data_IF_609763748353
#
_entry.id   IF_609763748353
#
_cell.length_a   1.000
_cell.length_b   1.000
_cell.length_c   1.000
_cell.angle_alpha   90.00
_cell.angle_beta   90.00
_cell.angle_gamma   90.00
#
_symmetry.space_group_name_H-M   'P 1'
#
loop_
_entity.id
_entity.type
_entity.pdbx_description
1 polymer ?
#
# COMPACT_ATOMS: atom_id res chain seq x y z
N UNK A 1 -15.91 -1.99 17.54
CA UNK A 1 -15.70 -0.53 17.49
C UNK A 1 -14.71 -0.52 16.73
N UNK A 2 -15.79 0.73 15.76
CA UNK A 2 -14.60 1.48 14.65
C UNK A 2 -13.63 2.34 15.47
N UNK A 3 -12.60 2.34 15.02
CA UNK A 3 -11.46 3.42 16.32
C UNK A 3 -12.43 4.80 15.85
N UNK A 4 -11.87 5.66 17.19
CA UNK A 4 -12.35 6.78 17.12
C UNK A 4 -11.97 7.89 15.89
N UNK A 5 -10.56 7.13 15.31
CA UNK A 5 -9.98 8.40 14.44
C UNK A 5 -10.95 8.08 13.04
N UNK A 6 -11.43 6.36 12.81
CA UNK A 6 -12.45 6.33 11.73
C UNK A 6 -13.44 7.15 11.61
N UNK A 7 -14.42 7.07 12.81
CA UNK A 7 -15.90 7.94 13.03
C UNK A 7 -15.86 9.36 12.83
N UNK A 8 -14.18 9.83 13.68
CA UNK A 8 -13.89 10.96 12.92
C UNK A 8 -13.62 11.53 11.64
N UNK A 9 -13.00 10.67 11.05
CA UNK A 9 -13.14 10.65 9.64
C UNK A 9 -14.61 10.61 8.62
N UNK A 10 -15.34 9.34 9.32
CA UNK A 10 -16.43 9.39 8.23
C UNK A 10 -17.30 11.07 8.61
N UNK A 11 -17.51 11.74 10.09
CA UNK A 11 -18.29 12.25 10.39
C UNK A 11 -17.96 13.90 9.46
N UNK A 12 -16.36 13.95 9.28
CA UNK A 12 -15.58 15.01 8.56
C UNK A 12 -15.79 14.85 7.23
N UNK A 13 -16.32 13.91 6.48
CA UNK A 13 -16.11 13.24 4.69
C UNK A 13 -15.15 12.96 4.15
N UNK A 14 -13.60 12.30 5.48
CA UNK A 14 -12.66 12.33 4.89
C UNK A 14 -12.54 11.07 4.69
N UNK A 15 -12.23 10.79 3.37
CA UNK A 15 -11.16 9.98 2.64
C UNK A 15 -10.54 8.98 3.50
N UNK A 16 -9.98 8.08 3.92
CA UNK A 16 -8.70 7.72 4.80
C UNK A 16 -8.26 6.13 4.51
N UNK A 17 -7.14 6.63 3.34
CA UNK A 17 -6.02 5.78 3.07
C UNK A 17 -5.08 5.13 3.38
N UNK A 18 -4.76 4.10 3.44
CA UNK A 18 -3.56 3.31 4.47
C UNK A 18 -2.73 2.61 2.99
N UNK A 19 -1.44 2.53 3.28
CA UNK A 19 -0.31 1.87 3.05
C UNK A 19 0.14 0.51 3.00
N UNK A 20 0.87 -0.82 2.39
CA UNK A 20 0.97 -1.51 3.44
C UNK A 20 2.14 -1.19 4.37
N UNK A 21 2.04 -2.43 5.63
CA UNK A 21 3.45 -2.53 6.55
C UNK A 21 4.76 -2.44 5.88
N UNK A 22 5.30 -1.45 5.75
CA UNK A 22 6.49 -1.36 5.39
C UNK A 22 6.64 -1.01 3.77
N UNK A 23 6.31 -0.47 3.52
CA UNK A 23 5.81 0.35 2.63
C UNK A 23 6.21 1.77 2.41
N UNK A 24 7.50 2.26 2.54
CA UNK A 24 7.44 3.68 2.91
C UNK A 24 8.05 4.43 2.06
N UNK A 25 7.78 4.04 0.30
CA UNK A 25 7.44 4.51 -0.85
C UNK A 25 6.46 5.46 -1.14
N UNK A 26 4.89 4.55 -0.58
CA UNK A 26 4.24 5.51 -0.44
C UNK A 26 3.92 7.39 0.48
N UNK A 27 4.74 6.94 2.00
CA UNK A 27 4.85 7.97 2.38
C UNK A 27 6.16 8.76 2.64
N UNK A 28 6.59 8.39 1.25
CA UNK A 28 7.70 8.97 1.03
C UNK A 28 8.02 10.40 1.13
N UNK A 29 7.29 11.63 0.68
CA UNK A 29 6.78 12.53 0.98
C UNK A 29 7.01 13.45 2.42
N UNK A 30 6.47 12.42 3.17
CA UNK A 30 6.33 12.35 4.29
C UNK A 30 7.35 12.39 5.42
N UNK A 31 7.89 11.52 4.88
CA UNK A 31 9.26 10.89 5.95
C UNK A 31 10.50 11.68 5.24
N UNK A 32 10.58 12.67 3.85
CA UNK A 32 11.20 13.37 3.58
C UNK A 32 11.02 14.66 4.51
N UNK A 33 10.18 14.93 4.25
CA UNK A 33 9.42 16.24 5.59
C UNK A 33 10.32 16.02 6.54
N UNK A 34 9.52 15.10 7.07
CA UNK A 34 10.43 14.70 8.48
C UNK A 34 11.38 14.59 8.87
N UNK A 35 12.41 13.86 8.04
CA UNK A 35 13.91 14.01 7.92
C UNK A 35 14.68 15.76 7.59
N UNK A 36 13.88 16.04 6.78
CA UNK A 36 14.58 17.36 6.73
C UNK A 36 14.12 18.35 8.55
N UNK A 37 12.86 18.09 8.78
CA UNK A 37 12.53 18.96 10.31
C UNK A 37 13.79 18.57 11.30
N UNK A 38 14.05 17.04 11.35
CA UNK A 38 15.16 16.65 12.05
C UNK A 38 16.43 17.19 11.60
N UNK A 39 17.02 16.73 10.94
CA UNK A 39 18.08 17.83 10.39
C UNK A 39 18.28 19.10 10.84
N UNK A 40 17.36 19.88 10.65
CA UNK A 40 17.10 21.37 11.27
C UNK A 40 17.31 21.67 12.62
N UNK A 41 16.57 21.17 13.00
CA UNK A 41 16.37 20.93 14.36
C UNK A 41 18.17 20.17 15.16
N UNK A 42 18.49 19.12 14.30
CA UNK A 42 20.08 18.93 14.58
C UNK A 42 21.34 19.57 14.51
N UNK A 43 20.67 20.60 13.15
CA UNK A 43 22.09 21.46 13.37
C UNK A 43 21.76 23.01 13.97
N UNK A 44 20.53 23.15 14.65
CA UNK A 44 20.26 24.11 15.84
C UNK A 44 21.22 23.55 17.10
N UNK A 45 21.05 22.46 17.25
CA UNK A 45 21.21 21.66 18.66
C UNK A 45 20.55 22.32 19.59
N UNK A 46 19.09 22.50 19.99
CA UNK A 46 18.32 22.73 21.00
C UNK A 46 18.47 22.24 22.25
N UNK A 47 19.46 23.04 23.67
CA UNK A 47 19.09 22.39 24.56
C UNK A 47 17.69 21.89 25.24
N UNK A 48 16.73 21.75 24.30
CA UNK A 48 15.04 21.65 24.40
C UNK A 48 14.48 21.97 23.33
N UNK A 49 13.83 20.82 22.97
CA UNK A 49 12.62 21.03 22.10
C UNK A 49 11.70 21.61 22.53
N UNK A 50 10.94 22.68 21.86
CA UNK A 50 9.69 23.43 22.56
C UNK A 50 8.93 23.94 21.30
N UNK A 51 7.63 23.70 21.64
CA UNK A 51 6.70 24.27 20.77
C UNK A 51 6.86 25.26 19.80
N UNK A 52 7.09 26.18 20.29
CA UNK A 52 7.78 27.63 19.48
C UNK A 52 8.71 27.27 18.52
N UNK A 53 9.84 26.24 19.05
CA UNK A 53 10.93 25.78 17.99
C UNK A 53 10.38 24.71 16.96
N UNK A 54 9.80 24.05 17.28
CA UNK A 54 9.09 23.23 16.29
C UNK A 54 8.17 24.63 15.17
N UNK A 55 7.15 25.32 15.83
CA UNK A 55 6.90 25.90 14.54
C UNK A 55 7.96 26.63 14.05
N UNK A 56 8.62 27.49 14.49
CA UNK A 56 9.57 28.35 13.76
C UNK A 56 10.52 27.50 12.58
N UNK A 57 10.59 26.07 12.81
CA UNK A 57 11.05 25.45 11.79
C UNK A 57 10.47 24.45 10.67
N UNK A 58 9.18 24.69 11.19
CA UNK A 58 8.25 24.36 9.93
C UNK A 58 7.56 25.75 9.03
N UNK A 59 7.71 26.83 9.37
CA UNK A 59 7.55 28.00 9.01
C UNK A 59 8.31 28.16 7.97
N UNK A 60 10.13 28.15 8.38
CA UNK A 60 11.19 28.40 8.01
C UNK A 60 11.28 27.17 6.79
N UNK A 61 9.96 26.16 7.28
CA UNK A 61 10.52 25.18 5.52
C UNK A 61 9.37 25.52 4.94
N UNK A 62 8.33 25.92 4.89
CA UNK A 62 7.44 26.10 4.41
C UNK A 62 7.45 27.72 3.51
N UNK A 63 8.25 28.54 3.76
CA UNK A 63 8.71 30.09 3.32
C UNK A 63 10.15 29.80 3.06
N UNK A 64 11.51 28.49 2.56
CA UNK A 64 12.12 28.36 2.16
C UNK A 64 12.61 27.45 0.45
N UNK A 65 12.86 28.64 -0.01
CA UNK A 65 12.71 28.32 -1.85
C UNK A 65 13.62 26.68 -1.60
N UNK A 66 12.43 25.66 -2.44
CA UNK A 66 13.33 24.40 -2.91
C UNK A 66 13.96 24.34 -4.46
N UNK A 67 15.36 23.82 -4.39
CA UNK A 67 16.15 24.44 -5.83
C UNK A 67 15.29 24.15 -6.95
N UNK A 68 14.80 23.19 -6.79
CA UNK A 68 14.25 22.44 -8.50
C UNK A 68 12.66 22.86 -8.44
N UNK A 69 11.83 23.15 -7.53
CA UNK A 69 10.27 23.93 -7.68
C UNK A 69 10.01 25.06 -7.27
N UNK A 70 9.66 25.42 -6.21
CA UNK A 70 9.04 26.32 -5.51
C UNK A 70 8.85 26.28 -3.86
N UNK A 71 8.43 27.11 -3.01
CA UNK A 71 8.39 27.31 -1.56
C UNK A 71 6.77 26.23 -1.54
N UNK A 72 6.96 25.37 -0.34
CA UNK A 72 5.83 24.66 0.30
C UNK A 72 4.45 25.64 0.31
N UNK A 73 4.29 26.92 0.78
CA UNK A 73 3.39 28.02 0.54
C UNK A 73 3.18 28.55 -0.89
N UNK A 74 4.12 28.22 -1.93
CA UNK A 74 3.60 28.53 -3.24
C UNK A 74 3.19 27.56 -4.14
N UNK A 75 3.83 26.52 -3.71
CA UNK A 75 3.02 25.21 -4.05
C UNK A 75 1.34 25.02 -3.91
N UNK A 76 0.93 25.80 -2.24
CA UNK A 76 -0.07 25.14 -2.06
C UNK A 76 -1.61 25.46 -3.12
N UNK A 77 -2.21 24.53 -3.43
CA UNK A 77 -3.22 24.58 -4.13
C UNK A 77 -3.04 24.65 -5.97
N UNK A 78 -1.87 24.13 -6.30
CA UNK A 78 -1.52 24.49 -7.28
C UNK A 78 -0.81 23.36 -7.76
N UNK A 79 -1.42 22.66 -9.27
CA UNK A 79 -1.43 21.57 -9.76
C UNK A 79 0.40 21.70 -10.41
N UNK A 80 1.05 21.02 -10.67
CA UNK A 80 2.29 20.24 -11.14
C UNK A 80 1.67 19.37 -12.51
N UNK A 81 1.56 20.03 -13.49
CA UNK A 81 1.32 19.31 -14.32
C UNK A 81 2.90 18.79 -15.06
N UNK A 82 3.79 19.36 -14.69
CA UNK A 82 5.12 18.22 -15.40
C UNK A 82 5.09 16.95 -14.44
N UNK A 83 4.37 16.62 -12.73
CA UNK A 83 4.71 15.83 -12.10
C UNK A 83 3.30 14.80 -12.65
N UNK A 84 2.63 14.78 -13.20
CA UNK A 84 1.46 14.52 -13.83
C UNK A 84 1.79 13.66 -15.03
N UNK A 85 2.31 14.64 -16.20
CA UNK A 85 3.20 14.06 -17.10
C UNK A 85 3.86 12.68 -16.66
N UNK A 86 5.18 13.36 -15.90
CA UNK A 86 5.94 11.92 -15.98
C UNK A 86 5.40 10.59 -15.11
N UNK A 87 4.27 10.85 -14.59
CA UNK A 87 3.59 9.94 -14.17
C UNK A 87 2.34 9.17 -15.03
N UNK A 88 2.48 10.07 -15.85
CA UNK A 88 1.61 8.98 -16.96
C UNK A 88 2.69 8.09 -17.88
N UNK A 89 4.26 8.89 -18.04
CA UNK A 89 4.71 8.16 -18.69
C UNK A 89 5.43 7.00 -18.34
N UNK A 90 5.61 7.05 -17.43
CA UNK A 90 5.72 6.07 -16.19
C UNK A 90 4.77 4.96 -16.19
N UNK A 91 3.85 5.30 -16.40
CA UNK A 91 2.30 4.16 -16.17
C UNK A 91 2.81 3.62 -17.43
N UNK A 92 2.76 4.36 -18.81
CA UNK A 92 3.06 3.33 -20.38
C UNK A 92 4.49 2.91 -20.46
N UNK A 93 5.00 3.09 -19.48
CA UNK A 93 6.83 2.47 -19.88
C UNK A 93 6.47 1.01 -18.70
N UNK A 94 5.89 1.40 -17.29
CA UNK A 94 5.51 -0.18 -17.32
C UNK A 94 4.22 -0.90 -17.68
N UNK A 95 3.41 -0.39 -18.59
CA UNK A 95 2.58 -1.09 -19.82
C UNK A 95 2.92 -1.64 -20.52
N UNK A 96 4.28 -1.38 -21.45
CA UNK A 96 4.87 -1.99 -22.34
C UNK A 96 6.17 -3.03 -21.72
N UNK A 97 6.65 -2.68 -20.81
CA UNK A 97 7.63 -3.44 -20.05
C UNK A 97 6.75 -5.06 -19.76
N UNK A 98 5.81 -5.18 -19.49
CA UNK A 98 4.88 -6.28 -18.83
C UNK A 98 3.89 -6.39 -19.72
N UNK A 99 3.75 -7.61 -20.83
CA UNK A 99 2.80 -8.32 -21.75
C UNK A 99 1.63 -9.25 -20.35
N UNK A 100 0.57 -8.63 -20.89
CA UNK A 100 -0.11 -9.57 -20.02
C UNK A 100 0.27 -11.17 -20.66
N UNK A 101 0.07 -12.25 -19.50
CA UNK A 101 0.37 -13.58 -19.80
C UNK A 101 1.83 -13.86 -20.11
N UNK A 102 2.89 -13.21 -19.49
CA UNK A 102 4.25 -13.17 -19.71
C UNK A 102 3.86 -13.74 -18.47
N UNK A 103 5.36 -14.58 -17.82
CA UNK A 103 5.63 -15.46 -16.94
C UNK A 103 7.04 -14.87 -16.18
N UNK A 104 6.67 -14.49 -14.75
CA UNK A 104 7.55 -13.46 -13.85
C UNK A 104 7.79 -14.14 -12.70
N UNK A 105 9.34 -14.10 -11.96
CA UNK A 105 9.92 -14.33 -10.46
C UNK A 105 9.58 -12.83 -9.89
N UNK A 106 9.11 -13.08 -8.88
CA UNK A 106 9.20 -11.82 -7.99
C UNK A 106 10.37 -11.40 -6.91
N UNK A 107 10.72 -10.47 -6.35
CA UNK A 107 12.00 -10.59 -5.43
C UNK A 107 11.53 -10.90 -4.28
N UNK A 108 12.16 -11.20 -3.31
CA UNK A 108 11.74 -11.87 -1.93
C UNK A 108 12.59 -10.51 -1.07
N UNK A 109 11.69 -9.84 0.04
CA UNK A 109 12.48 -9.19 1.24
C UNK A 109 13.97 -9.94 1.61
N UNK A 110 14.46 -8.91 1.58
CA UNK A 110 15.81 -9.23 2.37
C UNK A 110 15.68 -9.52 3.84
N UNK A 111 16.02 -10.43 4.54
CA UNK A 111 16.24 -10.26 5.87
C UNK A 111 17.42 -9.78 6.37
N UNK A 112 17.85 -9.20 7.63
CA UNK A 112 18.54 -8.21 8.33
C UNK A 112 20.01 -8.79 8.30
N UNK A 113 20.34 -10.39 8.24
CA UNK A 113 21.55 -10.24 7.81
C UNK A 113 21.92 -11.23 6.22
N UNK A 114 21.10 -11.33 5.75
CA UNK A 114 21.28 -11.74 4.17
C UNK A 114 21.97 -11.00 3.58
N UNK A 115 23.28 -11.72 2.52
CA UNK A 115 24.03 -11.15 1.93
C UNK A 115 23.44 -10.55 0.81
N UNK A 116 24.00 -9.62 -0.13
CA UNK A 116 23.48 -8.20 -1.03
C UNK A 116 22.51 -8.72 -1.87
N UNK A 117 23.18 -10.08 -2.47
CA UNK A 117 22.37 -10.60 -3.73
C UNK A 117 20.85 -10.92 -4.12
N UNK A 118 19.79 -10.24 -5.10
CA UNK A 118 19.08 -10.12 -5.12
C UNK A 118 18.10 -11.38 -5.30
N UNK A 119 17.50 -12.18 -4.41
CA UNK A 119 16.67 -13.61 -4.05
C UNK A 119 15.45 -13.29 -4.65
N UNK A 120 14.91 -14.31 -5.42
CA UNK A 120 13.95 -14.44 -6.29
C UNK A 120 12.96 -15.65 -5.99
N UNK A 121 11.53 -15.49 -6.35
CA UNK A 121 10.38 -16.74 -5.94
C UNK A 121 11.39 -17.71 -6.38
N UNK A 122 11.18 -19.08 -5.45
CA UNK A 122 10.50 -20.42 -6.36
C UNK A 122 9.78 -20.44 -7.19
N UNK A 123 8.60 -19.96 -6.83
CA UNK A 123 7.53 -20.46 -8.12
C UNK A 123 7.70 -18.86 -8.86
N UNK A 124 6.86 -19.72 -9.90
CA UNK A 124 6.75 -18.45 -11.37
C UNK A 124 5.80 -18.37 -11.44
N UNK A 125 5.24 -17.13 -11.91
CA UNK A 125 3.64 -16.58 -11.99
C UNK A 125 3.42 -15.85 -13.10
N UNK A 126 2.31 -15.97 -13.81
CA UNK A 126 1.74 -15.25 -14.58
C UNK A 126 1.40 -13.96 -14.32
N UNK A 127 1.83 -12.69 -15.11
CA UNK A 127 1.00 -11.39 -15.28
C UNK A 127 -0.29 -11.79 -15.85
N UNK A 128 -0.94 -11.13 -14.92
CA UNK A 128 -2.59 -10.96 -15.36
C UNK A 128 -3.27 -9.79 -15.31
N UNK A 129 -2.43 -8.64 -14.86
CA UNK A 129 -3.15 -7.51 -15.24
C UNK A 129 -2.10 -6.62 -14.66
N UNK A 130 -2.22 -5.13 -15.04
CA UNK A 130 -1.31 -4.12 -14.04
C UNK A 130 -2.45 -2.79 -13.94
N UNK A 131 -2.39 -2.77 -12.57
CA UNK A 131 -2.82 -1.24 -12.00
C UNK A 131 -2.07 -0.35 -11.15
N UNK A 132 -1.98 0.81 -12.03
CA UNK A 132 -1.06 2.00 -12.05
C UNK A 132 0.21 1.43 -12.19
N UNK A 133 1.08 1.65 -11.26
CA UNK A 133 2.71 1.29 -11.09
C UNK A 133 2.57 -0.50 -10.47
N UNK A 134 2.07 -0.93 -10.14
CA UNK A 134 1.69 -2.14 -9.92
C UNK A 134 1.53 -3.53 -10.63
N UNK A 135 2.22 -4.53 -10.88
CA UNK A 135 1.80 -5.51 -11.56
C UNK A 135 0.78 -6.77 -11.14
N UNK A 136 0.04 -7.15 -11.07
CA UNK A 136 -0.59 -8.28 -10.67
C UNK A 136 -0.44 -9.39 -11.20
N UNK A 137 0.22 -10.79 -10.56
CA UNK A 137 0.94 -11.71 -10.76
C UNK A 137 -0.03 -12.97 -9.78
N UNK A 138 -0.08 -14.09 -10.84
CA UNK A 138 -1.16 -14.95 -10.50
C UNK A 138 -0.08 -16.26 -10.65
N UNK A 139 -0.09 -17.00 -9.15
CA UNK A 139 0.35 -18.81 -9.44
C UNK A 139 -0.33 -19.58 -10.13
N UNK A 140 -0.14 -20.57 -10.48
CA UNK A 140 -1.25 -22.18 -11.06
C UNK A 140 -1.72 -22.32 -10.28
N UNK A 141 -1.80 -22.37 -9.24
CA UNK A 141 -3.00 -23.10 -7.71
C UNK A 141 -3.93 -21.36 -7.50
N UNK A 142 -3.55 -20.74 -8.47
CA UNK A 142 -4.56 -19.20 -8.58
C UNK A 142 -4.43 -18.08 -7.30
N UNK A 143 -3.13 -17.86 -6.61
CA UNK A 143 -2.91 -16.96 -5.90
C UNK A 143 -2.67 -16.08 -6.66
N UNK A 144 -3.06 -15.09 -6.32
CA UNK A 144 -2.64 -13.38 -6.61
C UNK A 144 -1.80 -12.58 -6.14
N UNK A 145 -0.60 -12.06 -6.35
CA UNK A 145 0.55 -10.67 -5.87
C UNK A 145 0.17 -9.98 -6.42
N UNK A 146 0.25 -8.36 -5.47
CA UNK A 146 0.62 -7.19 -6.27
C UNK A 146 1.91 -7.04 -5.93
N UNK A 147 2.65 -6.83 -7.13
CA UNK A 147 4.26 -6.32 -7.14
C UNK A 147 4.65 -4.55 -7.57
N UNK A 148 5.76 -4.39 -7.09
CA UNK A 148 6.17 -3.37 -8.14
C UNK A 148 6.85 -3.85 -9.61
N UNK A 149 6.78 -3.41 -10.69
CA UNK A 149 7.77 -3.58 -11.76
C UNK A 149 9.12 -4.01 -11.57
N UNK A 150 9.95 -3.18 -10.68
CA UNK A 150 11.00 -3.70 -10.24
C UNK A 150 11.56 -4.62 -9.11
N UNK A 151 10.48 -5.34 -8.57
CA UNK A 151 10.20 -6.80 -7.97
C UNK A 151 10.38 -7.67 -8.72
N UNK A 152 9.65 -7.35 -10.58
CA UNK A 152 9.96 -8.57 -11.34
C UNK A 152 11.00 -8.97 -12.05
N UNK A 153 10.67 -10.32 -12.34
CA UNK A 153 11.78 -10.86 -13.37
C UNK A 153 11.31 -11.69 -14.60
N UNK A 154 10.94 -11.50 -15.77
CA UNK A 154 10.01 -11.99 -16.83
C UNK A 154 11.44 -13.37 -17.25
N UNK A 155 10.85 -14.40 -17.44
CA UNK A 155 11.16 -15.53 -17.64
C UNK A 155 10.13 -16.08 -18.77
N UNK A 156 11.08 -17.28 -19.12
CA UNK A 156 10.71 -18.17 -20.38
C UNK A 156 9.67 -19.31 -19.50
N UNK A 157 9.91 -19.84 -18.49
CA UNK A 157 9.00 -21.35 -17.80
C UNK A 157 7.79 -20.73 -17.69
N UNK A 158 6.60 -21.59 -17.44
CA UNK A 158 5.81 -22.32 -17.46
C UNK A 158 4.96 -21.76 -15.75
N UNK A 159 4.49 -21.15 -15.70
CA UNK A 159 3.62 -21.28 -14.01
C UNK A 159 3.83 -22.07 -13.48
N UNK A 160 3.90 -21.71 -12.34
CA UNK A 160 4.49 -22.84 -11.20
C UNK A 160 3.14 -23.01 -9.82
N UNK A 161 3.24 -23.77 -9.33
CA UNK A 161 2.28 -24.05 -7.78
C UNK A 161 3.25 -22.72 -6.89
N UNK A 162 2.71 -21.49 -6.32
CA UNK A 162 3.06 -21.08 -4.97
C UNK A 162 3.19 -21.83 -3.71
N UNK A 163 4.37 -21.71 -2.20
CA UNK A 163 3.98 -21.81 -1.59
C UNK A 163 3.32 -20.53 -1.22
N UNK A 164 2.59 -20.32 0.54
CA UNK A 164 2.66 -18.97 1.15
C UNK A 164 3.84 -18.43 2.01
N UNK A 165 4.07 -17.42 1.55
CA UNK A 165 5.04 -17.03 2.67
C UNK A 165 4.19 -15.91 3.64
N UNK A 166 5.08 -15.93 4.89
CA UNK A 166 5.05 -14.94 5.61
C UNK A 166 4.64 -13.60 4.96
N UNK A 167 3.42 -12.52 5.16
CA UNK A 167 3.44 -11.29 4.48
C UNK A 167 2.77 -11.29 3.03
N UNK A 168 2.60 -12.16 2.32
CA UNK A 168 1.94 -12.46 1.00
C UNK A 168 0.73 -11.66 1.24
N UNK A 169 0.17 -11.00 0.37
CA UNK A 169 -1.18 -10.28 0.32
C UNK A 169 -1.94 -11.38 -0.55
N UNK A 170 -2.98 -11.28 -0.30
CA UNK A 170 -3.97 -13.18 -0.74
C UNK A 170 -5.10 -12.30 -1.45
N UNK A 171 -5.77 -12.57 -2.31
CA UNK A 171 -6.85 -12.10 -3.02
C UNK A 171 -8.09 -12.80 -2.09
N UNK A 172 -8.89 -12.10 -1.88
CA UNK A 172 -10.10 -13.05 -1.08
C UNK A 172 -11.35 -12.97 -2.30
N UNK A 173 -11.97 -14.10 -2.63
CA UNK A 173 -13.01 -14.27 -3.49
C UNK A 173 -14.25 -14.07 -2.37
N UNK A 174 -14.34 -14.18 -1.69
CA UNK A 174 -15.97 -14.11 -0.99
C UNK A 174 -15.57 -13.88 0.63
N UNK A 175 -16.73 -13.21 1.22
CA UNK A 175 -16.64 -13.27 2.78
C UNK A 175 -17.89 -14.32 3.03
N UNK A 176 -17.36 -15.42 4.13
CA UNK A 176 -18.18 -16.54 4.25
C UNK A 176 -19.11 -16.63 5.75
N UNK A 177 -18.69 -15.69 6.18
CA UNK A 177 -19.04 -15.52 7.81
C UNK A 177 -18.31 -14.35 8.48
N UNK A 178 -19.44 -13.82 9.45
CA UNK A 178 -18.36 -12.54 10.37
C UNK A 178 -18.72 -12.81 11.73
N UNK A 179 -17.96 -12.70 12.53
CA UNK A 179 -17.78 -12.53 14.27
C UNK A 179 -16.83 -11.33 14.83
N UNK A 180 -17.97 -10.69 16.11
CA UNK A 180 -17.41 -10.51 16.89
C UNK A 180 -16.41 -10.78 18.03
N UNK A 181 -14.87 -10.61 18.31
CA UNK A 181 -14.38 -11.01 19.59
C UNK A 181 -15.06 -10.45 20.81
N UNK A 182 -14.37 -11.23 22.22
CA UNK A 182 -14.74 -10.57 23.20
C UNK A 182 -14.37 -9.23 23.35
N UNK A 183 -13.24 -8.14 22.63
CA UNK A 183 -12.43 -7.39 22.63
C UNK A 183 -13.68 -6.03 21.43
N UNK A 184 -14.42 -6.42 21.24
CA UNK A 184 -15.43 -6.07 20.35
C UNK A 184 -14.48 -5.83 18.54
N UNK A 185 -14.06 -6.82 18.49
CA UNK A 185 -13.22 -6.32 16.96
C UNK A 185 -13.74 -7.36 16.09
N UNK A 186 -14.56 -6.81 14.84
CA UNK A 186 -15.40 -7.83 13.70
C UNK A 186 -13.79 -8.61 12.78
N UNK A 187 -14.35 -9.59 12.90
CA UNK A 187 -13.73 -10.50 11.95
C UNK A 187 -14.30 -11.49 10.64
N UNK A 188 -13.80 -11.35 9.76
CA UNK A 188 -14.45 -12.26 8.55
C UNK A 188 -13.80 -13.57 8.46
N UNK A 189 -14.56 -14.64 8.09
CA UNK A 189 -14.54 -15.96 7.61
C UNK A 189 -14.22 -15.71 6.36
N UNK A 190 -12.92 -15.43 5.39
CA UNK A 190 -12.38 -15.07 4.29
C UNK A 190 -12.24 -16.76 3.50
N UNK A 191 -13.60 -16.91 2.24
CA UNK A 191 -12.85 -17.86 1.08
C UNK A 191 -11.95 -17.09 0.45
N UNK A 192 -10.64 -17.93 -0.06
CA UNK A 192 -9.68 -16.85 -0.49
C UNK A 192 -9.51 -17.51 -2.09
N UNK A 193 -8.94 -16.97 -2.99
CA UNK A 193 -9.60 -17.57 -3.93
C UNK A 193 -7.94 -18.22 -4.68
N UNK A 194 -8.71 -19.45 -5.40
CA UNK A 194 -7.25 -20.78 -4.84
C UNK A 194 -7.70 -21.65 -4.43
N UNK A 195 -6.74 -21.91 -4.12
CA UNK A 195 -7.16 -23.49 -3.07
C UNK A 195 -6.37 -23.50 -1.50
N UNK A 196 -6.30 -22.17 -1.22
CA UNK A 196 -6.28 -21.71 0.50
C UNK A 196 -7.72 -22.29 1.48
N UNK A 197 -6.99 -22.79 2.62
CA UNK A 197 -7.96 -23.08 3.32
C UNK A 197 -8.18 -21.48 3.77
N UNK A 198 -10.25 -21.51 4.37
CA UNK A 198 -10.87 -20.31 4.97
C UNK A 198 -10.20 -20.52 5.73
N UNK A 199 -10.25 -18.84 6.20
CA UNK A 199 -9.73 -18.44 7.64
C UNK A 199 -9.71 -16.94 8.24
N UNK A 200 -9.95 -16.98 9.83
CA UNK A 200 -11.00 -15.69 10.25
C UNK A 200 -9.44 -14.76 10.32
N UNK A 201 -9.96 -13.68 9.08
CA UNK A 201 -9.24 -12.52 8.94
C UNK A 201 -9.82 -11.25 10.07
N UNK A 202 -8.86 -10.45 10.43
CA UNK A 202 -9.48 -8.70 10.80
C UNK A 202 -9.96 -8.03 9.38
N UNK A 203 -11.61 -7.61 9.43
CA UNK A 203 -12.04 -6.96 8.68
C UNK A 203 -11.28 -6.00 8.18
N UNK A 204 -9.79 -4.67 8.88
CA UNK A 204 -9.01 -3.65 8.40
C UNK A 204 -8.35 -4.55 7.08
N UNK A 205 -8.11 -6.21 7.03
CA UNK A 205 -7.39 -6.66 5.95
C UNK A 205 -8.21 -6.91 4.35
N UNK A 206 -9.50 -6.59 4.46
CA UNK A 206 -10.09 -6.30 3.38
C UNK A 206 -10.27 -5.00 2.82
N UNK A 207 -10.03 -4.21 3.71
CA UNK A 207 -10.09 -2.56 2.92
C UNK A 207 -8.50 -2.47 3.24
N UNK A 208 -7.79 -2.68 2.26
CA UNK A 208 -5.97 -1.93 1.99
C UNK A 208 -6.47 -0.78 1.84
N UNK A 209 -7.28 -0.16 0.98
CA UNK A 209 -6.76 0.81 0.28
C UNK A 209 -7.45 2.18 0.97
N UNK A 210 -8.94 1.92 1.08
CA UNK A 210 -9.75 3.11 1.78
C UNK A 210 -10.65 2.17 2.68
N UNK A 211 -10.40 2.79 4.15
CA UNK A 211 -10.63 2.03 5.37
C UNK A 211 -12.28 2.41 5.76
N UNK A 212 -12.29 3.30 5.39
CA UNK A 212 -14.13 4.33 5.45
C UNK A 212 -14.86 3.65 4.80
N UNK A 213 -14.83 2.84 3.55
CA UNK A 213 -15.31 2.24 2.50
C UNK A 213 -15.76 0.58 2.82
N UNK A 214 -16.99 0.59 2.42
CA UNK A 214 -16.83 -1.41 2.30
C UNK A 214 -16.05 -1.24 1.46
N UNK A 215 -15.28 -2.74 1.04
CA UNK A 215 -15.34 -3.39 0.16
C UNK A 215 -15.63 -4.45 -0.48
N UNK A 216 -15.84 -4.38 -1.78
CA UNK A 216 -16.85 -4.99 -2.58
C UNK A 216 -17.51 -6.42 -1.90
N UNK A 217 -16.83 -6.77 -1.97
CA UNK A 217 -16.80 -8.21 -0.47
C UNK A 217 -17.89 -7.70 0.02
N UNK A 218 -17.42 -6.86 1.09
CA UNK A 218 -18.23 -6.31 2.27
C UNK A 218 -19.81 -6.14 1.80
N UNK A 219 -19.60 -5.29 0.53
CA UNK A 219 -21.16 -4.83 -0.30
C UNK A 219 -22.08 -5.87 -0.71
N UNK A 220 -21.04 -7.15 -0.88
CA UNK A 220 -21.57 -7.82 -1.48
C UNK A 220 -22.54 -8.87 -0.28
N UNK A 221 -21.33 -9.10 0.93
CA UNK A 221 -21.97 -9.81 1.78
C UNK A 221 -23.24 -9.11 2.50
N UNK A 222 -22.98 -8.16 2.58
CA UNK A 222 -24.03 -7.68 3.62
C UNK A 222 -25.42 -7.11 2.90
N UNK A 223 -25.02 -6.83 1.24
CA UNK A 223 -26.73 -6.66 0.35
C UNK A 223 -26.98 -7.52 0.32
N UNK A 224 -26.24 -9.18 0.37
CA UNK A 224 -27.01 -10.16 -0.01
C UNK A 224 -27.66 -10.57 1.59
N UNK A 225 -27.34 -10.26 2.61
CA UNK A 225 -28.64 -10.40 3.61
C UNK A 225 -29.16 -9.15 4.49
N UNK A 226 -29.87 -8.91 3.94
CA UNK A 226 -30.86 -7.67 4.47
C UNK A 226 -30.50 -7.77 6.26
N UNK A 227 -29.88 -6.66 6.49
CA UNK A 227 -29.87 -6.94 8.55
C UNK A 227 -29.58 -4.68 8.44
N UNK A 228 -30.63 -4.60 9.37
CA UNK A 228 -31.22 -3.38 9.62
C UNK A 228 -29.68 -2.33 10.37
N UNK A 229 -28.87 -1.09 9.76
CA UNK A 229 -28.05 -0.65 10.21
C UNK A 229 -28.76 0.38 11.44
#
# INVERSE_FOLDING_TARGET
MISQAQEFFKTKKIEHYNNEPGDHGTMGKIERFNRTLKQRLTKMSPKRISQKLITDVIENYNTTFHRSIMTPNEAKGKVMDADLSHNQVEAERIEKEFDVGSSVLYRLKKQAFDKEAARWSKAVYKVVGIDGYRVQIRSRNGRTLYKAPNDLKMVKTETTDATINRGDILEAEKILDHKTTRSGKYKYLIKWLGNEPDSWKPFSNLRLINKNRPSELEKEYFGAKEIPF
#
